data_IF_266223537612
#
_entry.id   IF_266223537612
#
_cell.length_a   1.000
_cell.length_b   1.000
_cell.length_c   1.000
_cell.angle_alpha   90.00
_cell.angle_beta   90.00
_cell.angle_gamma   90.00
#
_symmetry.space_group_name_H-M   'P 1'
#
loop_
_entity.id
_entity.type
_entity.pdbx_description
1 polymer ?
#
# COMPACT_ATOMS: atom_id res chain seq x y z
N UNK A 1 16.62 9.67 -8.49
CA UNK A 1 15.89 10.42 -7.05
C UNK A 1 16.12 9.35 -5.99
N UNK A 2 17.07 10.12 -5.26
CA UNK A 2 16.86 9.70 -3.44
C UNK A 2 15.48 10.06 -2.66
N UNK A 3 14.46 8.72 -2.30
CA UNK A 3 13.75 8.61 -1.21
C UNK A 3 13.98 9.74 0.06
N UNK A 4 12.85 10.48 0.04
CA UNK A 4 13.42 11.41 1.65
C UNK A 4 12.49 10.15 3.27
N UNK A 5 13.11 10.36 3.96
CA UNK A 5 12.97 9.32 5.13
C UNK A 5 11.40 8.72 5.43
N UNK A 6 10.34 10.10 5.45
CA UNK A 6 9.01 9.96 5.17
C UNK A 6 8.73 9.49 4.06
N UNK A 7 9.10 9.70 3.08
CA UNK A 7 8.25 8.95 1.55
C UNK A 7 8.46 7.22 2.00
N UNK A 8 10.39 7.11 2.65
CA UNK A 8 10.34 5.72 3.07
C UNK A 8 9.22 4.86 4.01
N UNK A 9 8.82 5.62 5.01
CA UNK A 9 7.78 5.08 5.88
C UNK A 9 6.87 5.17 5.51
N UNK A 10 6.47 6.44 4.47
CA UNK A 10 5.28 5.84 3.80
C UNK A 10 4.85 4.64 2.98
N UNK A 11 5.97 4.13 2.37
CA UNK A 11 5.92 3.11 1.17
C UNK A 11 6.19 2.27 2.30
N UNK A 12 6.13 1.95 3.28
CA UNK A 12 6.26 0.65 4.33
C UNK A 12 5.01 0.81 4.97
N UNK A 13 4.40 2.10 5.10
CA UNK A 13 2.67 1.77 5.75
C UNK A 13 2.05 1.41 4.46
N UNK A 14 2.21 1.85 3.37
CA UNK A 14 1.53 1.46 1.96
C UNK A 14 1.75 0.05 1.89
N UNK A 15 3.16 -0.61 1.88
CA UNK A 15 2.86 -1.72 1.97
C UNK A 15 1.80 -2.74 2.85
N UNK A 16 2.26 -2.52 4.39
CA UNK A 16 1.61 -2.72 5.44
C UNK A 16 -0.45 -3.13 5.17
N UNK A 17 -0.22 -1.89 5.04
CA UNK A 17 -1.88 -1.45 4.80
C UNK A 17 -2.51 -2.25 3.46
N UNK A 18 -1.75 -2.67 2.09
CA UNK A 18 -2.00 -3.10 0.91
C UNK A 18 -2.37 -5.11 1.72
N UNK A 19 -1.08 -5.36 2.39
CA UNK A 19 -1.50 -6.91 2.90
C UNK A 19 -2.49 -6.85 3.61
N UNK A 20 -3.10 -6.24 4.45
CA UNK A 20 -4.45 -5.40 5.34
C UNK A 20 -5.24 -5.72 4.78
N UNK A 21 -5.96 -5.16 3.51
CA UNK A 21 -6.86 -5.11 2.76
C UNK A 21 -6.62 -6.79 1.45
N UNK A 22 -5.77 -6.55 1.62
CA UNK A 22 -5.56 -8.09 0.78
C UNK A 22 -6.19 -9.21 1.93
N UNK A 23 -5.75 -9.10 3.41
CA UNK A 23 -6.31 -10.09 4.02
C UNK A 23 -7.83 -9.57 4.16
N UNK A 24 -8.68 -8.76 4.39
CA UNK A 24 -9.84 -8.49 4.69
C UNK A 24 -10.53 -8.76 3.04
N UNK A 25 -10.22 -8.54 2.15
CA UNK A 25 -10.61 -8.81 0.67
C UNK A 25 -10.76 -10.64 0.58
N UNK A 26 -9.76 -11.67 0.88
CA UNK A 26 -9.52 -12.84 0.97
C UNK A 26 -11.22 -13.26 2.48
N UNK A 27 -11.13 -12.50 3.27
CA UNK A 27 -12.26 -13.32 4.24
C UNK A 27 -13.84 -12.72 3.79
N UNK A 28 -13.66 -11.60 2.49
CA UNK A 28 -14.79 -10.72 2.40
C UNK A 28 -15.13 -10.69 0.55
N UNK A 29 -14.88 -11.62 0.20
CA UNK A 29 -14.72 -12.04 -1.57
C UNK A 29 -16.20 -13.04 -1.86
N UNK A 30 -17.25 -12.80 -2.55
CA UNK A 30 -18.10 -13.92 -2.85
C UNK A 30 -17.46 -14.66 -4.02
N UNK A 31 -17.34 -16.11 -3.23
CA UNK A 31 -17.17 -17.37 -4.16
C UNK A 31 -17.62 -17.66 -5.32
N UNK A 32 -18.90 -17.14 -5.70
CA UNK A 32 -19.97 -16.98 -6.62
C UNK A 32 -19.39 -16.56 -7.52
N UNK A 33 -18.96 -14.97 -7.57
CA UNK A 33 -18.27 -14.31 -8.48
C UNK A 33 -16.64 -14.78 -9.06
N UNK A 34 -16.18 -15.08 -7.83
CA UNK A 34 -14.66 -15.43 -8.15
C UNK A 34 -13.88 -16.02 -6.67
N UNK A 35 -12.94 -16.57 -7.23
CA UNK A 35 -11.91 -17.24 -6.07
C UNK A 35 -11.00 -16.57 -5.43
N UNK A 36 -9.89 -17.38 -4.46
CA UNK A 36 -9.36 -16.59 -3.37
C UNK A 36 -7.61 -16.91 -4.48
N UNK A 37 -7.78 -17.27 -5.19
CA UNK A 37 -6.12 -17.12 -6.21
C UNK A 37 -6.50 -16.02 -7.36
N UNK A 38 -7.91 -15.66 -7.80
CA UNK A 38 -7.73 -14.59 -7.91
C UNK A 38 -7.33 -12.93 -7.48
N UNK A 39 -7.98 -13.13 -6.44
CA UNK A 39 -8.32 -12.27 -5.07
C UNK A 39 -6.81 -12.31 -5.13
N UNK A 40 -5.96 -13.35 -4.27
CA UNK A 40 -4.72 -13.08 -4.37
C UNK A 40 -3.50 -12.67 -5.38
N UNK A 41 -4.11 -12.77 -6.58
CA UNK A 41 -3.47 -12.51 -7.89
C UNK A 41 -3.97 -11.03 -7.85
N UNK A 42 -4.83 -10.36 -7.52
CA UNK A 42 -4.99 -8.87 -8.04
C UNK A 42 -4.73 -8.40 -7.09
N UNK A 43 -5.04 -9.07 -5.47
CA UNK A 43 -3.96 -8.01 -4.59
C UNK A 43 -2.51 -8.34 -4.21
N UNK A 44 -1.81 -9.26 -4.46
CA UNK A 44 -0.26 -8.71 -4.83
C UNK A 44 0.01 -8.16 -6.33
N UNK A 45 -0.31 -8.17 -7.43
CA UNK A 45 0.31 -7.48 -8.83
C UNK A 45 -0.27 -6.09 -8.81
N UNK A 46 -1.63 -5.80 -8.05
CA UNK A 46 -2.22 -4.60 -8.47
C UNK A 46 -2.38 -3.51 -6.94
N UNK A 47 -2.84 -3.74 -6.01
CA UNK A 47 -3.53 -3.97 -4.50
C UNK A 47 -2.40 -3.38 -3.48
N UNK A 48 -0.93 -3.95 -3.52
CA UNK A 48 -0.11 -4.07 -2.87
C UNK A 48 0.49 -3.02 -3.54
N UNK A 49 1.38 -3.06 -4.80
CA UNK A 49 2.12 -1.97 -5.52
C UNK A 49 1.07 -0.34 -5.24
N UNK A 50 -0.56 -0.82 -5.28
CA UNK A 50 -0.82 0.72 -5.53
C UNK A 50 -1.20 1.04 -4.18
N UNK A 51 -1.15 0.31 -2.89
CA UNK A 51 -1.00 0.99 -1.65
C UNK A 51 0.77 1.59 -1.68
N UNK A 52 1.30 0.63 -1.89
CA UNK A 52 2.57 1.78 -1.91
C UNK A 52 2.56 2.78 -2.39
N UNK A 53 2.76 2.85 -3.47
CA UNK A 53 2.34 3.99 -3.81
C UNK A 53 1.80 5.09 -3.91
N UNK A 54 0.46 5.13 -3.56
CA UNK A 54 -0.29 6.02 -2.41
C UNK A 54 0.66 6.34 -1.13
N UNK A 55 1.25 5.32 -0.20
CA UNK A 55 1.93 5.44 0.72
C UNK A 55 2.69 6.04 0.52
N UNK A 56 4.03 6.23 -0.68
CA UNK A 56 4.58 7.15 -0.72
C UNK A 56 4.48 7.98 -1.37
N UNK A 57 3.29 8.99 -1.96
CA UNK A 57 2.87 9.77 -2.24
C UNK A 57 2.30 10.41 -1.04
N UNK A 58 1.67 10.31 0.02
CA UNK A 58 1.22 10.73 1.61
C UNK A 58 3.00 11.32 2.14
N UNK A 59 4.05 10.02 1.99
CA UNK A 59 5.11 10.34 2.97
C UNK A 59 5.95 11.68 2.43
N UNK A 60 6.05 11.75 0.97
CA UNK A 60 6.65 13.08 0.20
C UNK A 60 5.77 13.86 0.16
N UNK A 61 4.85 14.19 0.39
CA UNK A 61 3.97 15.52 0.81
C UNK A 61 4.10 15.29 2.08
N UNK A 62 4.29 14.63 3.34
CA UNK A 62 4.60 14.88 4.07
C UNK A 62 5.93 15.98 4.76
N UNK A 63 6.96 15.00 4.45
CA UNK A 63 8.13 15.27 3.91
C UNK A 63 8.06 16.85 3.35
N UNK A 64 7.66 17.51 2.39
CA UNK A 64 7.01 18.43 1.92
C UNK A 64 6.86 19.48 2.39
N UNK A 65 5.70 19.65 3.37
CA UNK A 65 5.45 20.37 4.68
C UNK A 65 5.79 20.40 5.96
N UNK A 66 6.54 19.40 6.16
CA UNK A 66 6.96 19.39 7.57
C UNK A 66 8.16 19.39 7.86
N UNK A 67 8.97 18.85 6.58
CA UNK A 67 10.58 18.88 6.32
C UNK A 67 10.75 17.62 6.18
N UNK A 68 12.31 17.53 5.47
CA UNK A 68 12.69 15.92 4.76
C UNK A 68 13.05 15.29 5.94
N UNK A 69 13.19 15.45 7.01
CA UNK A 69 13.54 14.72 8.52
C UNK A 69 13.23 14.50 9.57
N UNK A 70 11.28 14.99 9.54
CA UNK A 70 10.39 14.46 10.26
C UNK A 70 10.01 13.80 10.86
N UNK A 71 10.76 12.55 10.53
CA UNK A 71 9.90 11.15 10.57
C UNK A 71 11.27 10.23 10.69
#
# INVERSE_FOLDING_TARGET
>A
MRFSKPALMGAGLGFVMGIVFLVISLLQFDESQTNAKDVTLAGILIGIPFSVLIGIGIGWAWGKLIGPNSL
#
